data_IF_157451948432
#
_entry.id   IF_157451948432
#
_cell.length_a   1.000
_cell.length_b   1.000
_cell.length_c   1.000
_cell.angle_alpha   90.00
_cell.angle_beta   90.00
_cell.angle_gamma   90.00
#
_symmetry.space_group_name_H-M   'P 1'
#
loop_
_entity.id
_entity.type
_entity.pdbx_description
1 polymer ?
#
# COMPACT_ATOMS: atom_id res chain seq x y z
N UNK A 1 1.62 -39.94 -0.65
CA UNK A 1 2.15 -39.99 0.72
C UNK A 1 2.69 -38.81 1.19
N UNK A 2 1.68 -38.83 2.72
CA UNK A 2 1.71 -37.52 3.82
C UNK A 2 3.23 -37.40 4.14
N UNK A 3 3.44 -36.28 4.07
CA UNK A 3 4.40 -35.18 5.39
C UNK A 3 3.88 -34.26 5.54
N UNK A 4 2.78 -33.96 6.65
CA UNK A 4 2.95 -33.32 7.39
C UNK A 4 3.79 -32.86 8.15
N UNK A 5 4.66 -31.25 8.26
CA UNK A 5 5.37 -31.24 9.17
C UNK A 5 5.07 -29.76 10.04
N UNK A 6 4.68 -29.84 11.12
CA UNK A 6 3.87 -29.22 12.08
C UNK A 6 5.17 -28.25 12.57
N UNK A 7 5.32 -27.04 12.67
CA UNK A 7 6.40 -26.44 13.91
C UNK A 7 5.67 -25.89 14.82
N UNK A 8 5.96 -26.07 15.62
CA UNK A 8 5.14 -25.37 17.13
C UNK A 8 6.41 -24.89 17.73
N UNK A 9 6.09 -23.17 17.64
CA UNK A 9 7.45 -22.37 18.44
C UNK A 9 7.08 -22.04 19.64
N UNK A 10 7.65 -22.50 20.66
CA UNK A 10 7.30 -22.84 22.00
C UNK A 10 8.54 -21.46 22.21
N UNK A 11 7.59 -20.51 23.19
CA UNK A 11 8.00 -18.93 23.66
C UNK A 11 7.93 -19.18 25.13
N UNK A 12 10.08 -19.15 25.49
CA UNK A 12 9.92 -19.38 26.45
C UNK A 12 9.76 -18.03 27.43
N UNK A 13 9.21 -17.72 28.57
CA UNK A 13 8.97 -16.70 29.31
C UNK A 13 9.92 -16.58 30.45
N UNK A 14 10.60 -16.10 30.23
CA UNK A 14 11.74 -15.92 31.41
C UNK A 14 10.81 -15.02 32.63
N UNK A 15 10.27 -15.05 33.65
CA UNK A 15 9.84 -14.37 34.67
C UNK A 15 10.78 -13.93 35.58
N UNK A 16 11.75 -12.87 35.78
CA UNK A 16 12.37 -11.65 36.75
C UNK A 16 11.74 -11.63 37.82
N UNK A 17 12.17 -12.27 39.08
CA UNK A 17 11.39 -11.62 40.62
C UNK A 17 12.54 -10.93 41.14
N UNK A 18 12.18 -9.71 41.25
CA UNK A 18 12.92 -9.24 42.28
C UNK A 18 12.57 -8.55 43.65
N UNK A 19 12.86 -9.70 44.29
CA UNK A 19 12.33 -9.03 46.06
C UNK A 19 13.03 -7.90 46.56
N UNK A 20 12.51 -6.86 47.30
CA UNK A 20 12.97 -5.96 48.25
C UNK A 20 13.34 -6.69 49.90
N UNK A 21 14.27 -6.40 50.06
CA UNK A 21 14.44 -6.19 51.70
C UNK A 21 14.15 -5.62 52.78
N UNK A 22 13.44 -5.97 53.44
CA UNK A 22 12.98 -5.48 54.56
C UNK A 22 13.63 -4.67 55.60
N UNK A 23 13.46 -3.39 56.17
CA UNK A 23 14.02 -2.68 57.15
C UNK A 23 13.06 -2.20 57.75
N UNK A 24 13.16 -2.62 58.88
CA UNK A 24 12.17 -1.97 60.07
C UNK A 24 12.58 -0.83 60.88
N UNK A 25 11.58 0.10 60.89
CA UNK A 25 11.96 1.38 62.21
C UNK A 25 10.29 1.27 63.03
N UNK A 26 10.21 1.28 64.56
CA UNK A 26 8.97 1.69 64.80
C UNK A 26 8.79 2.42 65.21
N UNK A 27 7.68 3.08 65.43
CA UNK A 27 7.33 4.58 66.09
C UNK A 27 5.62 4.37 66.26
N UNK A 28 5.25 4.70 67.35
CA UNK A 28 3.69 4.68 67.96
C UNK A 28 3.46 5.71 67.41
N UNK A 29 1.73 6.88 66.99
CA UNK A 29 0.73 6.73 68.40
C UNK A 29 -0.28 7.28 67.35
N UNK A 30 -1.56 7.13 67.40
CA UNK A 30 -2.77 7.44 67.37
C UNK A 30 -3.30 8.44 65.73
N UNK A 31 -4.62 7.72 65.97
CA UNK A 31 -5.74 8.32 65.38
C UNK A 31 -6.04 9.12 64.10
N UNK A 32 -6.24 8.85 63.02
CA UNK A 32 -8.28 9.35 63.00
C UNK A 32 -8.67 8.71 61.55
N UNK A 33 -9.94 8.52 61.46
CA UNK A 33 -10.69 7.54 60.47
C UNK A 33 -10.63 8.80 59.38
N UNK A 34 -10.06 8.88 58.20
CA UNK A 34 -11.26 8.94 56.85
C UNK A 34 -10.99 8.26 56.34
N UNK A 35 -12.28 7.40 55.59
CA UNK A 35 -12.52 7.02 54.33
C UNK A 35 -11.97 7.58 53.33
N UNK A 36 -11.08 7.04 52.55
CA UNK A 36 -11.28 7.93 50.94
C UNK A 36 -11.04 6.36 49.93
N UNK A 37 -11.80 6.65 49.28
CA UNK A 37 -12.74 5.74 48.19
C UNK A 37 -10.96 5.42 46.86
N UNK A 38 -11.04 4.28 46.35
CA UNK A 38 -10.85 4.20 45.16
C UNK A 38 -9.97 4.99 44.07
N UNK A 39 -8.53 4.25 44.40
CA UNK A 39 -8.00 4.89 43.43
C UNK A 39 -7.90 4.11 42.50
N UNK A 40 -8.94 4.02 41.04
CA UNK A 40 -9.36 3.46 39.91
C UNK A 40 -8.13 3.99 39.15
N UNK A 41 -7.00 3.11 38.82
CA UNK A 41 -5.78 2.98 37.92
C UNK A 41 -6.19 3.21 36.45
N UNK A 42 -6.38 4.82 36.16
CA UNK A 42 -6.40 5.01 34.85
C UNK A 42 -5.42 4.31 33.84
N UNK A 43 -5.97 3.43 33.25
CA UNK A 43 -4.69 2.78 32.61
C UNK A 43 -4.94 3.79 31.40
N UNK A 44 -4.31 4.65 31.14
CA UNK A 44 -3.83 5.25 29.99
C UNK A 44 -3.90 4.45 28.92
N UNK A 45 -4.61 4.13 27.90
CA UNK A 45 -4.57 3.75 26.69
C UNK A 45 -3.70 4.03 26.02
N UNK A 46 -2.27 3.26 25.90
CA UNK A 46 -1.54 3.96 24.98
C UNK A 46 -1.26 3.45 23.69
N UNK A 47 -1.63 4.70 23.09
CA UNK A 47 -1.83 5.54 21.72
C UNK A 47 -0.84 4.74 21.22
N UNK A 48 -1.75 3.26 19.74
CA UNK A 48 -1.15 2.99 19.03
C UNK A 48 -0.10 4.23 18.22
N UNK A 49 0.96 3.75 17.43
CA UNK A 49 1.36 3.98 16.40
C UNK A 49 1.23 4.03 15.19
N UNK A 50 1.15 5.24 14.15
CA UNK A 50 0.72 4.86 12.74
C UNK A 50 0.64 3.63 12.61
N UNK A 51 2.28 3.02 12.62
CA UNK A 51 2.20 1.20 11.45
C UNK A 51 1.68 0.37 12.57
N UNK A 52 1.39 0.26 14.06
CA UNK A 52 0.59 -0.38 14.78
C UNK A 52 -0.68 -0.17 14.20
N UNK A 53 -1.29 0.72 14.07
CA UNK A 53 -2.49 1.17 13.19
C UNK A 53 -3.01 0.40 11.79
N UNK A 54 -2.02 0.25 11.23
CA UNK A 54 -1.84 -0.07 9.96
C UNK A 54 -1.97 -1.15 9.81
N UNK A 55 -0.76 -1.93 10.63
CA UNK A 55 -0.63 -3.63 10.69
C UNK A 55 -2.15 -4.23 11.38
N UNK A 56 -2.64 -3.63 11.93
CA UNK A 56 -4.01 -3.97 12.46
C UNK A 56 -4.92 -4.46 11.91
N UNK A 57 -5.16 -3.66 10.92
CA UNK A 57 -5.85 -3.51 10.01
C UNK A 57 -5.82 -4.36 8.65
N UNK A 58 -4.47 -4.67 8.31
CA UNK A 58 -3.87 -5.41 7.11
C UNK A 58 -4.58 -6.96 7.40
N UNK A 59 -5.09 -7.27 6.57
CA UNK A 59 -5.81 -8.86 6.44
C UNK A 59 -4.76 -9.72 5.57
N UNK A 60 -4.59 -9.50 4.18
CA UNK A 60 -3.82 -10.26 3.18
C UNK A 60 -2.42 -9.24 2.70
N UNK A 61 -1.06 -10.45 2.86
CA UNK A 61 -0.16 -9.48 2.75
C UNK A 61 0.82 -10.60 1.63
N UNK A 62 1.34 -9.76 0.70
CA UNK A 62 2.04 -10.48 -0.55
C UNK A 62 3.91 -9.77 -0.19
N UNK A 63 4.85 -10.23 0.18
CA UNK A 63 6.08 -9.75 0.28
C UNK A 63 6.94 -10.31 -0.68
N UNK A 64 7.44 -9.13 -1.07
CA UNK A 64 8.56 -9.40 -2.02
C UNK A 64 10.13 -8.30 -1.73
N UNK A 65 10.84 -8.29 -2.65
CA UNK A 65 12.22 -8.29 -2.37
C UNK A 65 12.07 -6.27 -2.90
N UNK A 66 11.62 -5.83 -3.73
CA UNK A 66 11.28 -4.45 -4.60
C UNK A 66 10.10 -3.86 -3.64
N UNK A 67 9.16 -4.53 -3.97
CA UNK A 67 7.87 -3.74 -3.14
C UNK A 67 6.96 -4.50 -2.26
N UNK A 68 6.08 -4.44 -1.47
CA UNK A 68 5.66 -5.31 -0.72
C UNK A 68 3.98 -4.60 -0.71
N UNK A 69 2.95 -5.89 -0.85
CA UNK A 69 1.53 -5.40 -1.08
C UNK A 69 0.82 -5.88 0.00
N UNK A 70 -0.05 -5.15 0.78
CA UNK A 70 -0.98 -5.42 1.71
C UNK A 70 -2.16 -4.71 1.40
N UNK A 71 -3.48 -5.86 1.85
CA UNK A 71 -4.84 -5.41 1.68
C UNK A 71 -5.37 -5.53 2.97
N UNK A 72 -6.25 -4.34 2.96
CA UNK A 72 -7.17 -4.17 4.74
C UNK A 72 -8.58 -4.88 4.32
N UNK A 73 -8.99 -4.83 5.69
CA UNK A 73 -9.89 -4.98 5.79
C UNK A 73 -11.49 -4.60 5.09
N UNK A 74 -11.07 -2.99 4.94
CA UNK A 74 -11.93 -2.80 3.94
C UNK A 74 -11.43 -2.93 2.73
N UNK A 75 -10.86 -3.26 2.42
CA UNK A 75 -10.90 -3.56 0.39
C UNK A 75 -9.50 -2.03 0.02
N UNK A 76 -8.59 -1.55 1.00
CA UNK A 76 -7.71 -0.74 0.47
C UNK A 76 -6.60 -1.77 0.40
N UNK A 77 -5.53 -1.18 -0.98
CA UNK A 77 -4.27 -1.69 -0.81
C UNK A 77 -2.99 -0.70 -0.82
N UNK A 78 -2.23 -1.03 0.44
CA UNK A 78 -0.95 -0.36 0.97
C UNK A 78 0.20 -0.96 -0.15
N UNK A 79 0.85 -0.19 -0.49
CA UNK A 79 2.55 -0.54 -1.02
C UNK A 79 3.23 -0.28 -0.03
N UNK A 80 4.25 -1.01 0.64
CA UNK A 80 5.56 -1.22 1.21
C UNK A 80 6.50 -0.72 0.62
N UNK A 81 7.33 0.18 0.43
CA UNK A 81 8.11 0.48 -0.28
C UNK A 81 9.48 0.68 0.72
N UNK A 82 10.86 -0.25 0.13
CA UNK A 82 11.84 0.42 0.65
C UNK A 82 12.47 1.32 0.27
N UNK A 83 13.53 1.91 1.13
CA UNK A 83 14.00 3.27 0.63
C UNK A 83 15.13 2.70 -0.05
N UNK A 84 16.26 1.67 -0.27
CA UNK A 84 16.95 1.47 -0.99
C UNK A 84 16.81 1.30 -2.20
N UNK A 85 15.31 1.34 -2.69
CA UNK A 85 15.01 1.40 -3.93
C UNK A 85 14.10 3.09 -4.58
N UNK A 86 14.45 3.92 -3.87
CA UNK A 86 14.23 4.90 -4.36
C UNK A 86 15.14 5.26 -4.98
N UNK A 87 14.41 6.22 -6.35
CA UNK A 87 15.00 6.53 -7.50
C UNK A 87 14.98 5.30 -8.79
N UNK A 88 14.45 4.25 -8.32
CA UNK A 88 14.71 3.31 -9.38
C UNK A 88 13.47 3.62 -10.33
N UNK A 89 13.70 2.93 -11.66
CA UNK A 89 12.01 3.34 -12.57
C UNK A 89 11.90 2.29 -12.44
N UNK A 90 10.52 2.46 -12.22
CA UNK A 90 9.17 1.56 -12.34
C UNK A 90 8.27 1.47 -13.66
N UNK A 91 7.77 0.32 -14.19
CA UNK A 91 6.62 0.65 -14.79
C UNK A 91 5.47 -0.35 -14.60
N UNK A 92 4.73 0.44 -14.57
CA UNK A 92 3.17 0.23 -14.03
C UNK A 92 2.48 -0.06 -15.31
N UNK A 93 1.80 -0.93 -15.82
CA UNK A 93 0.59 -1.56 -17.17
C UNK A 93 -0.72 -2.33 -16.53
N UNK A 94 -1.61 -2.64 -17.05
CA UNK A 94 -2.62 -3.32 -16.47
C UNK A 94 -3.01 -4.04 -17.77
N UNK A 95 -3.61 -5.14 -17.71
CA UNK A 95 -4.04 -6.03 -18.47
C UNK A 95 -4.56 -7.16 -18.79
N UNK A 96 -5.81 -7.23 -19.21
CA UNK A 96 -7.08 -7.85 -18.87
C UNK A 96 -6.97 -9.13 -19.03
N UNK A 97 -7.13 -9.95 -17.56
CA UNK A 97 -6.85 -11.17 -17.34
C UNK A 97 -7.46 -12.44 -17.68
N UNK A 98 -9.31 -12.00 -17.30
CA UNK A 98 -9.78 -12.37 -17.07
C UNK A 98 -11.76 -11.85 -17.99
N UNK A 99 -12.29 -12.32 -18.41
CA UNK A 99 -13.65 -11.97 -18.84
C UNK A 99 -14.67 -12.61 -19.02
N UNK A 100 -15.89 -12.28 -18.44
CA UNK A 100 -17.02 -12.53 -18.28
C UNK A 100 -18.04 -12.89 -20.02
N UNK A 101 -17.37 -12.16 -20.81
CA UNK A 101 -18.14 -11.85 -22.31
C UNK A 101 -16.97 -11.56 -23.05
N UNK A 102 -16.23 -12.67 -23.83
CA UNK A 102 -15.53 -12.59 -24.75
C UNK A 102 -15.65 -11.76 -26.16
N UNK A 103 -17.37 -11.99 -26.09
CA UNK A 103 -17.57 -10.90 -27.36
C UNK A 103 -17.62 -9.36 -27.47
N UNK A 104 -17.49 -8.75 -25.95
CA UNK A 104 -17.17 -7.99 -25.64
C UNK A 104 -15.38 -6.64 -25.60
N UNK A 105 -14.94 -8.32 -24.85
CA UNK A 105 -13.71 -7.48 -24.72
C UNK A 105 -12.67 -8.86 -24.68
N UNK A 106 -11.53 -8.96 -25.60
CA UNK A 106 -10.19 -9.59 -25.25
C UNK A 106 -9.55 -9.71 -24.05
N UNK A 107 -9.24 -10.91 -23.70
CA UNK A 107 -8.25 -11.38 -22.56
C UNK A 107 -6.62 -11.49 -23.57
N UNK A 108 -6.19 -10.28 -22.62
CA UNK A 108 -4.80 -9.96 -23.06
C UNK A 108 -5.21 -8.96 -23.33
N UNK A 109 -5.90 -7.76 -23.69
CA UNK A 109 -6.35 -6.20 -24.33
C UNK A 109 -5.39 -5.85 -23.19
N UNK A 110 -4.76 -4.61 -23.58
CA UNK A 110 -3.93 -3.61 -22.72
C UNK A 110 -4.59 -2.49 -23.06
N UNK A 111 -5.79 -2.17 -21.78
CA UNK A 111 -6.34 -1.20 -22.01
C UNK A 111 -5.69 0.52 -21.63
N UNK A 112 -4.71 0.41 -21.40
CA UNK A 112 -3.90 1.30 -20.85
C UNK A 112 -2.53 1.63 -21.11
N UNK A 113 -1.78 2.77 -22.01
CA UNK A 113 -0.35 2.89 -21.89
C UNK A 113 0.03 2.47 -20.68
N UNK A 114 1.20 1.76 -20.40
CA UNK A 114 2.35 1.92 -19.80
C UNK A 114 3.17 2.94 -18.83
N UNK A 115 2.70 3.01 -17.65
CA UNK A 115 3.04 4.37 -17.11
C UNK A 115 4.89 4.25 -16.70
N UNK A 116 5.50 4.62 -17.20
CA UNK A 116 7.09 4.53 -16.37
C UNK A 116 7.65 6.17 -15.54
N UNK A 117 7.70 5.46 -13.97
CA UNK A 117 7.88 6.50 -13.32
C UNK A 117 8.62 6.31 -12.04
N UNK A 118 9.61 7.19 -11.21
CA UNK A 118 10.38 6.72 -10.51
C UNK A 118 9.47 7.52 -8.89
N UNK A 119 10.36 6.53 -7.83
CA UNK A 119 9.35 6.69 -6.74
C UNK A 119 10.80 7.56 -5.97
N UNK A 120 10.17 9.03 -5.34
CA UNK A 120 11.10 9.95 -4.70
C UNK A 120 10.02 9.81 -3.09
N UNK A 121 10.92 9.98 -2.54
CA UNK A 121 10.02 10.51 -0.84
C UNK A 121 10.98 12.35 -0.71
N UNK A 122 9.96 12.97 -0.23
CA UNK A 122 9.75 14.21 0.14
C UNK A 122 8.66 14.67 1.37
N UNK A 123 9.81 14.56 2.27
CA UNK A 123 9.08 14.75 3.93
C UNK A 123 8.67 13.35 4.19
N UNK A 124 6.82 13.65 4.46
CA UNK A 124 6.23 12.31 4.46
C UNK A 124 5.84 12.48 3.45
N UNK A 125 6.09 12.89 1.95
CA UNK A 125 5.55 12.35 0.82
C UNK A 125 6.06 11.22 -0.30
N UNK A 126 5.04 10.59 -0.54
CA UNK A 126 5.69 9.69 -1.68
C UNK A 126 5.37 10.76 -3.45
N UNK A 127 6.51 11.02 -4.20
CA UNK A 127 6.11 11.90 -5.18
C UNK A 127 6.95 10.71 -6.27
N UNK A 128 5.93 10.58 -7.28
CA UNK A 128 5.96 9.53 -8.28
C UNK A 128 6.57 10.91 -9.48
N UNK A 129 7.77 10.61 -10.14
CA UNK A 129 7.83 11.34 -11.11
C UNK A 129 8.07 10.77 -12.45
N UNK A 130 8.16 11.08 -13.49
CA UNK A 130 8.06 10.84 -14.53
C UNK A 130 9.55 11.15 -15.30
N UNK A 131 10.00 9.93 -15.24
CA UNK A 131 11.28 9.31 -15.75
C UNK A 131 11.88 10.39 -17.20
N UNK A 132 12.65 11.32 -16.52
CA UNK A 132 13.20 12.57 -17.97
C UNK A 132 13.65 11.37 -19.33
N UNK A 133 13.29 11.48 -20.40
CA UNK A 133 13.48 10.65 -21.54
C UNK A 133 13.91 12.04 -22.34
N UNK A 134 14.00 12.94 -21.90
CA UNK A 134 14.92 13.67 -22.83
C UNK A 134 16.74 13.66 -23.51
N UNK A 135 16.83 14.64 -24.15
CA UNK A 135 17.97 14.29 -24.41
C UNK A 135 19.06 14.47 -23.66
N UNK A 136 20.13 13.29 -24.04
CA UNK A 136 21.56 13.37 -22.98
C UNK A 136 22.67 14.20 -24.04
N UNK A 137 23.62 14.53 -23.18
CA UNK A 137 24.99 15.16 -23.72
C UNK A 137 25.80 14.36 -23.50
N UNK A 138 26.95 14.14 -24.06
CA UNK A 138 28.10 13.22 -24.31
C UNK A 138 29.36 14.71 -23.42
N UNK A 139 28.55 15.48 -23.37
CA UNK A 139 29.32 16.96 -22.79
C UNK A 139 29.24 17.06 -21.06
N UNK A 140 29.61 17.04 -20.75
CA UNK A 140 29.29 17.30 -18.61
C UNK A 140 29.06 18.69 -18.26
N UNK A 141 29.06 19.55 -19.16
CA UNK A 141 28.55 20.67 -19.06
C UNK A 141 27.39 20.79 -19.33
N UNK A 142 26.96 20.00 -20.84
CA UNK A 142 25.64 20.61 -21.36
C UNK A 142 25.15 19.98 -20.90
N UNK A 143 25.10 18.58 -19.88
CA UNK A 143 24.04 17.47 -19.47
C UNK A 143 24.16 18.04 -18.51
N UNK A 144 25.04 19.01 -16.93
CA UNK A 144 24.55 19.73 -16.17
C UNK A 144 24.01 21.17 -16.11
N UNK A 145 23.57 21.51 -17.76
CA UNK A 145 22.46 22.60 -18.32
C UNK A 145 21.57 22.29 -18.21
N UNK A 146 21.34 20.89 -18.44
CA UNK A 146 19.97 20.16 -18.81
C UNK A 146 19.81 20.14 -17.84
N UNK A 147 20.08 19.33 -16.92
CA UNK A 147 19.80 18.69 -15.36
C UNK A 147 19.37 19.86 -14.38
N UNK A 148 19.70 21.16 -14.54
CA UNK A 148 19.32 22.67 -13.85
C UNK A 148 18.47 23.17 -14.58
N UNK A 149 17.64 23.06 -16.41
CA UNK A 149 16.97 23.41 -16.75
C UNK A 149 15.46 22.64 -17.02
N UNK A 150 15.88 21.16 -16.53
CA UNK A 150 14.54 20.71 -17.20
C UNK A 150 13.92 19.66 -15.58
N UNK A 151 13.28 20.15 -15.10
CA UNK A 151 12.00 19.69 -13.76
C UNK A 151 11.54 18.86 -14.00
N UNK A 152 11.64 17.51 -13.54
CA UNK A 152 10.92 16.22 -13.75
C UNK A 152 9.19 16.68 -13.39
N UNK A 153 8.41 15.84 -14.79
CA UNK A 153 7.47 16.31 -13.98
C UNK A 153 6.46 14.97 -13.39
N UNK A 154 6.11 15.85 -11.75
CA UNK A 154 5.20 14.97 -11.31
C UNK A 154 4.22 14.13 -12.00
N UNK A 155 4.03 12.88 -11.52
CA UNK A 155 2.85 12.19 -11.96
C UNK A 155 1.64 12.33 -10.83
N UNK A 156 2.21 11.58 -9.57
CA UNK A 156 1.37 11.70 -8.41
C UNK A 156 1.90 11.89 -7.24
N UNK A 157 1.29 12.50 -5.80
CA UNK A 157 1.71 12.63 -4.53
C UNK A 157 0.90 11.66 -4.18
N UNK A 158 1.36 11.07 -3.36
CA UNK A 158 0.49 10.41 -2.14
C UNK A 158 1.40 10.60 -0.69
N UNK A 159 0.54 10.86 0.60
CA UNK A 159 1.02 10.54 1.95
C UNK A 159 1.50 9.43 2.09
N UNK A 160 2.71 9.31 2.75
CA UNK A 160 2.79 8.28 3.57
C UNK A 160 1.91 7.72 4.77
N UNK A 161 1.44 6.75 5.07
CA UNK A 161 0.48 6.62 5.87
C UNK A 161 1.33 5.98 7.40
N UNK A 162 2.42 5.20 7.05
CA UNK A 162 3.35 4.51 7.87
C UNK A 162 4.93 4.97 7.53
N UNK A 163 5.63 4.95 8.46
CA UNK A 163 6.49 4.02 8.42
C UNK A 163 7.21 2.56 9.26
N UNK A 164 7.89 1.97 8.41
CA UNK A 164 8.57 0.84 9.35
C UNK A 164 9.65 1.23 10.73
N UNK A 165 9.35 0.10 11.92
CA UNK A 165 10.07 0.38 13.12
C UNK A 165 11.45 1.09 12.76
N UNK A 166 12.21 0.25 11.98
CA UNK A 166 13.77 0.26 11.50
C UNK A 166 13.46 1.65 10.75
N UNK A 167 12.88 2.19 10.34
CA UNK A 167 12.48 3.19 9.22
C UNK A 167 12.96 2.88 7.62
N UNK A 168 13.32 1.64 7.57
CA UNK A 168 13.84 1.40 6.27
C UNK A 168 12.93 0.90 4.88
N UNK A 169 11.53 0.87 5.73
CA UNK A 169 10.39 1.07 4.26
C UNK A 169 8.86 2.21 4.85
N UNK A 170 8.32 2.37 4.17
CA UNK A 170 7.27 3.41 4.38
C UNK A 170 6.11 2.81 3.30
N UNK A 171 4.92 2.84 3.85
CA UNK A 171 3.65 2.59 3.67
C UNK A 171 2.51 3.57 3.03
N UNK A 172 1.81 3.14 2.01
CA UNK A 172 1.06 4.49 1.22
C UNK A 172 -0.03 3.31 0.36
N UNK A 173 -1.10 5.06 0.51
CA UNK A 173 -2.40 4.13 0.02
C UNK A 173 -2.53 3.95 -1.37
N UNK A 174 -2.35 2.78 -2.46
CA UNK A 174 -2.00 2.89 -3.43
C UNK A 174 -3.38 2.66 -4.25
N UNK A 175 -4.49 2.75 -3.78
CA UNK A 175 -5.31 2.55 -4.25
C UNK A 175 -6.13 3.77 -4.98
N UNK A 176 -6.01 5.31 -4.93
CA UNK A 176 -5.68 6.02 -6.14
C UNK A 176 -5.04 5.85 -6.97
N UNK A 177 -4.00 5.81 -6.88
CA UNK A 177 -2.59 4.80 -8.52
C UNK A 177 -2.94 3.99 -9.07
N UNK A 178 -3.67 3.11 -8.39
CA UNK A 178 -4.29 1.59 -9.14
C UNK A 178 -5.50 1.86 -9.88
N UNK A 179 -6.55 3.02 -9.39
CA UNK A 179 -7.74 4.34 -10.11
C UNK A 179 -7.77 5.10 -11.24
N UNK A 180 -6.07 5.46 -11.35
CA UNK A 180 -5.53 5.90 -12.86
C UNK A 180 -4.88 5.31 -13.34
N UNK A 181 -4.83 3.80 -13.08
CA UNK A 181 -4.72 2.64 -14.45
C UNK A 181 -5.79 2.03 -14.67
N UNK A 182 -6.74 2.32 -14.15
CA UNK A 182 -8.18 1.61 -14.76
C UNK A 182 -7.83 2.02 -16.17
N UNK A 183 -9.22 1.17 -16.84
CA UNK A 183 -9.62 1.34 -18.36
C UNK A 183 -10.15 2.66 -18.27
N UNK A 184 -9.52 3.53 -19.04
CA UNK A 184 -10.04 4.96 -19.94
C UNK A 184 -10.60 5.04 -21.12
N UNK A 185 -10.62 4.10 -21.87
CA UNK A 185 -10.63 3.74 -23.24
C UNK A 185 -12.10 4.77 -24.11
N UNK A 186 -11.75 4.98 -24.88
CA UNK A 186 -13.43 5.37 -25.75
C UNK A 186 -14.60 4.48 -25.68
N UNK A 187 -14.27 3.25 -25.41
CA UNK A 187 -15.46 2.15 -25.78
C UNK A 187 -15.15 1.10 -24.60
N UNK A 188 -15.06 1.99 -23.43
CA UNK A 188 -14.92 1.13 -21.99
C UNK A 188 -15.02 2.32 -20.77
N UNK A 189 -16.03 1.80 -19.76
CA UNK A 189 -16.59 2.48 -19.08
C UNK A 189 -16.68 1.91 -17.59
N UNK A 190 -15.65 1.90 -16.75
CA UNK A 190 -15.53 0.97 -15.47
C UNK A 190 -17.33 1.48 -14.86
N UNK A 191 -18.17 0.60 -14.41
CA UNK A 191 -19.11 0.96 -13.56
C UNK A 191 -18.59 0.95 -11.95
N UNK A 192 -18.60 1.99 -11.31
CA UNK A 192 -17.87 2.04 -10.02
C UNK A 192 -18.80 2.85 -9.17
N UNK A 193 -19.13 2.62 -8.40
CA UNK A 193 -20.20 3.07 -7.12
C UNK A 193 -18.70 2.50 -5.87
N UNK A 194 -17.62 2.04 -6.07
CA UNK A 194 -17.04 1.52 -5.29
C UNK A 194 -17.25 0.32 -4.52
N UNK A 195 -18.53 -0.66 -5.00
CA UNK A 195 -18.76 -1.70 -4.64
C UNK A 195 -18.74 -2.54 -5.61
N UNK A 196 -18.24 -2.06 -7.14
CA UNK A 196 -17.73 -3.13 -8.30
C UNK A 196 -16.30 -3.43 -8.60
N UNK A 197 -15.80 -3.01 -7.68
CA UNK A 197 -14.35 -2.87 -7.87
C UNK A 197 -13.65 -3.38 -6.80
N UNK A 198 -12.73 -4.69 -7.24
CA UNK A 198 -12.60 -5.45 -5.41
C UNK A 198 -10.94 -5.63 -6.00
N UNK A 199 -10.29 -6.23 -4.69
CA UNK A 199 -8.86 -6.71 -5.17
C UNK A 199 -9.19 -8.13 -4.74
N UNK A 200 -8.87 -9.15 -5.77
CA UNK A 200 -9.01 -10.73 -5.57
C UNK A 200 -7.47 -11.25 -5.46
N UNK A 201 -6.74 -11.02 -5.69
CA UNK A 201 -5.07 -11.70 -5.77
C UNK A 201 -3.72 -10.95 -5.70
N UNK A 202 -2.80 -10.66 -5.25
CA UNK A 202 -1.84 -10.19 -4.74
C UNK A 202 -0.80 -11.13 -4.67
N UNK A 203 0.32 -10.81 -5.82
CA UNK A 203 1.63 -11.26 -5.69
C UNK A 203 2.76 -10.38 -5.73
N UNK A 204 3.66 -10.40 -4.93
CA UNK A 204 5.28 -9.71 -5.05
C UNK A 204 6.11 -10.76 -5.11
N UNK A 205 7.08 -10.12 -5.76
CA UNK A 205 8.49 -10.84 -5.89
C UNK A 205 9.74 -10.11 -5.99
N UNK A 206 11.13 -10.47 -6.29
CA UNK A 206 11.79 -9.86 -6.25
C UNK A 206 12.14 -8.41 -6.73
N UNK A 207 11.84 -8.40 -8.20
CA UNK A 207 11.51 -7.03 -9.12
C UNK A 207 10.27 -6.77 -9.59
N UNK A 208 9.07 -7.38 -9.04
CA UNK A 208 8.13 -6.84 -9.45
C UNK A 208 6.72 -7.38 -8.55
N UNK A 209 5.60 -6.67 -8.66
CA UNK A 209 4.09 -7.19 -8.39
C UNK A 209 3.03 -7.34 -9.01
N UNK A 210 2.25 -7.91 -8.96
CA UNK A 210 1.38 -8.16 -9.51
C UNK A 210 -0.43 -8.15 -8.74
N UNK A 211 -1.42 -6.97 -8.55
CA UNK A 211 -2.49 -6.94 -8.40
C UNK A 211 -4.24 -7.24 -9.21
N UNK A 212 -4.76 -8.84 -8.90
CA UNK A 212 -5.92 -8.74 -10.07
C UNK A 212 -6.24 -7.63 -9.12
N UNK A 213 -7.39 -7.14 -10.33
CA UNK A 213 -8.89 -6.12 -9.58
C UNK A 213 -9.77 -6.28 -10.24
N UNK A 214 -10.55 -7.00 -9.87
CA UNK A 214 -12.12 -7.27 -10.92
C UNK A 214 -12.58 -6.08 -11.38
N UNK A 215 -13.38 -5.51 -11.89
CA UNK A 215 -14.35 -4.12 -12.12
C UNK A 215 -15.58 -4.95 -13.03
N UNK A 216 -16.76 -4.10 -13.03
CA UNK A 216 -17.78 -4.29 -13.84
C UNK A 216 -17.47 -3.10 -14.88
N UNK A 217 -17.60 -3.85 -16.13
CA UNK A 217 -17.41 -3.14 -17.43
C UNK A 217 -18.00 -2.79 -18.10
N UNK A 218 -18.25 -2.04 -18.38
CA UNK A 218 -19.74 -1.30 -20.30
C UNK A 218 -19.02 -0.94 -20.97
N UNK A 219 -19.55 -1.40 -22.42
CA UNK A 219 -18.54 -1.11 -24.02
C UNK A 219 -19.89 -0.49 -24.36
N UNK A 220 -19.32 0.22 -24.60
CA UNK A 220 -20.10 1.24 -25.51
C UNK A 220 -19.40 1.86 -27.03
N UNK A 221 -20.04 1.85 -28.04
CA UNK A 221 -19.82 2.55 -29.63
C UNK A 221 -20.44 3.70 -30.09
N UNK A 222 -19.92 4.73 -30.21
CA UNK A 222 -20.67 5.98 -30.50
C UNK A 222 -21.03 5.99 -31.95
N UNK A 223 -22.16 6.14 -32.65
CA UNK A 223 -22.58 6.36 -34.33
C UNK A 223 -23.07 7.35 -34.38
N UNK A 224 -22.76 8.83 -35.10
CA UNK A 224 -23.48 9.54 -35.26
C UNK A 224 -23.99 10.31 -33.33
N UNK A 225 -22.55 10.60 -33.13
CA UNK A 225 -22.75 10.96 -31.71
C UNK A 225 -23.40 10.91 -30.60
N UNK A 226 -24.38 9.75 -31.08
CA UNK A 226 -25.69 9.04 -29.68
C UNK A 226 -24.61 7.88 -29.87
N UNK A 227 -24.15 7.30 -28.00
CA UNK A 227 -23.44 6.54 -27.41
C UNK A 227 -24.51 5.29 -27.13
N UNK A 228 -24.31 4.06 -27.88
CA UNK A 228 -24.99 2.82 -27.99
C UNK A 228 -24.06 1.78 -27.17
N UNK A 229 -24.95 1.57 -25.99
CA UNK A 229 -24.33 0.36 -25.06
C UNK A 229 -24.08 -0.94 -25.74
N UNK A 230 -23.14 -1.66 -25.85
CA UNK A 230 -23.35 -2.84 -27.18
C UNK A 230 -23.16 -3.86 -26.31
N UNK A 231 -22.60 -4.23 -24.91
CA UNK A 231 -22.24 -4.89 -23.93
C UNK A 231 -21.72 -4.46 -22.35
N UNK A 232 -21.37 -5.36 -21.62
CA UNK A 232 -21.13 -4.99 -20.24
C UNK A 232 -20.70 -6.62 -19.86
N UNK A 233 -20.02 -6.29 -18.95
CA UNK A 233 -19.54 -7.60 -17.58
C UNK A 233 -18.64 -7.33 -16.44
N UNK A 234 -18.26 -8.53 -16.36
CA UNK A 234 -17.42 -8.69 -15.50
C UNK A 234 -15.83 -8.73 -15.83
N UNK A 235 -14.30 -8.22 -15.58
CA UNK A 235 -13.31 -8.30 -16.13
C UNK A 235 -12.34 -8.09 -14.59
N UNK A 236 -11.32 -8.92 -14.86
CA UNK A 236 -10.17 -8.57 -14.06
C UNK A 236 -8.74 -8.76 -15.09
#
# INVERSE_FOLDING_TARGET
MNIRKSFAALATIAALCFSPLAGNAAGKTDQDRKETKDSTTVRKAVKKTPFEKLQSEIKESAEGGFISLHKTSKGKVYIEYRKENLGRRVLAGGTVSTVSDPSSINVGYKYAKPVCFTVGLEDSVVVLKTPQTGASSMDPGMQKAMERNYTQNVFKRLSVSAFSPDSSSFFFDATSLIDDLKPKDKGFTVKGDGLTTWFSDMKAFDDNASIVINNNVETSRSFLGIKIVTGGGSMS
#
